data_IF_940975038429
#
_entry.id   IF_940975038429
#
_cell.length_a   1.000
_cell.length_b   1.000
_cell.length_c   1.000
_cell.angle_alpha   90.00
_cell.angle_beta   90.00
_cell.angle_gamma   90.00
#
_symmetry.space_group_name_H-M   'P 1'
#
loop_
_entity.id
_entity.type
_entity.pdbx_description
1 polymer ?
#
# COMPACT_ATOMS: atom_id res chain seq x y z
N UNK A 1 1.01 31.64 19.28
CA UNK A 1 1.26 30.35 18.69
C UNK A 1 1.94 29.31 19.58
N UNK A 2 0.99 28.23 20.47
CA UNK A 2 1.23 27.78 21.13
C UNK A 2 2.65 26.38 20.32
N UNK A 3 3.56 26.21 21.08
CA UNK A 3 4.15 24.70 20.45
C UNK A 3 3.42 23.88 20.66
N UNK A 4 3.36 23.06 19.59
CA UNK A 4 3.12 21.46 19.48
C UNK A 4 4.14 20.74 19.64
N UNK A 5 3.73 20.65 21.25
CA UNK A 5 4.71 19.06 21.36
C UNK A 5 4.30 17.86 20.57
N UNK A 6 5.19 17.66 20.33
CA UNK A 6 5.03 16.22 19.54
C UNK A 6 5.64 15.07 20.49
N UNK A 7 4.96 14.10 20.65
CA UNK A 7 5.31 13.74 22.29
C UNK A 7 5.52 11.93 21.82
N UNK A 8 6.72 11.31 21.99
CA UNK A 8 7.62 10.12 22.54
C UNK A 8 8.02 9.11 21.19
N UNK A 9 9.67 8.71 21.03
CA UNK A 9 10.10 7.72 20.39
C UNK A 9 10.28 6.95 21.83
N UNK A 10 9.65 5.75 21.41
CA UNK A 10 10.06 3.82 21.78
C UNK A 10 10.59 3.42 20.87
N UNK A 11 12.26 3.47 21.15
CA UNK A 11 13.05 2.23 20.67
C UNK A 11 12.93 1.47 21.47
N UNK A 12 12.10 0.19 21.23
CA UNK A 12 12.49 -0.99 22.23
C UNK A 12 13.49 -1.77 21.70
N UNK A 13 14.25 -2.37 22.48
CA UNK A 13 15.73 -2.86 22.31
C UNK A 13 15.48 -3.83 23.13
N UNK A 14 14.95 -5.27 22.97
CA UNK A 14 14.87 -6.64 23.51
C UNK A 14 16.11 -7.44 23.61
N UNK A 15 16.42 -7.86 24.72
CA UNK A 15 17.70 -8.48 23.89
C UNK A 15 16.89 -9.77 25.13
N UNK A 16 17.47 -11.00 24.34
CA UNK A 16 17.11 -12.53 25.20
C UNK A 16 18.26 -12.19 26.14
N UNK A 17 17.72 -12.66 27.88
CA UNK A 17 18.27 -12.89 29.04
C UNK A 17 18.95 -14.08 29.15
N UNK A 18 20.20 -14.45 29.76
CA UNK A 18 20.61 -15.59 29.68
C UNK A 18 20.10 -16.29 31.06
N UNK A 19 19.49 -17.24 30.80
CA UNK A 19 19.05 -17.53 32.41
C UNK A 19 18.33 -18.92 32.12
N UNK A 20 18.78 -20.18 32.70
CA UNK A 20 18.73 -21.46 32.77
C UNK A 20 17.27 -21.89 33.09
N UNK A 21 16.78 -23.31 32.49
CA UNK A 21 15.66 -23.60 32.55
C UNK A 21 14.26 -22.79 33.22
N UNK A 22 13.37 -22.48 32.62
CA UNK A 22 12.10 -22.41 32.86
C UNK A 22 11.43 -21.98 31.48
N UNK A 23 10.57 -22.16 31.01
CA UNK A 23 9.59 -21.48 30.05
C UNK A 23 8.54 -20.43 30.40
N UNK A 24 9.47 -19.49 30.27
CA UNK A 24 8.45 -18.31 30.31
C UNK A 24 9.11 -17.54 30.47
N UNK A 25 8.71 -16.44 29.09
CA UNK A 25 8.93 -15.19 28.56
C UNK A 25 9.22 -14.09 29.77
N UNK A 26 10.04 -13.52 30.63
CA UNK A 26 10.15 -12.80 31.50
C UNK A 26 9.50 -11.54 30.32
N UNK A 27 9.20 -10.54 30.67
CA UNK A 27 8.50 -8.92 30.25
C UNK A 27 9.74 -8.66 30.73
N UNK A 28 10.82 -8.38 30.58
CA UNK A 28 11.80 -6.94 31.66
C UNK A 28 10.72 -5.66 31.20
N UNK A 29 9.68 -5.89 32.10
CA UNK A 29 9.04 -4.64 32.51
C UNK A 29 9.81 -3.23 33.21
N UNK A 30 10.87 -3.23 32.53
CA UNK A 30 11.82 -2.14 32.52
C UNK A 30 11.55 -1.44 31.22
N UNK A 31 10.67 -0.38 31.31
CA UNK A 31 10.83 0.65 29.68
C UNK A 31 11.86 1.46 30.05
N UNK A 32 13.39 1.05 29.39
CA UNK A 32 14.04 2.32 29.26
C UNK A 32 13.82 2.65 28.12
N UNK A 33 12.53 4.05 28.44
CA UNK A 33 12.47 5.19 27.96
C UNK A 33 14.04 6.68 27.29
N UNK A 34 14.51 6.00 26.36
CA UNK A 34 15.59 6.53 25.99
C UNK A 34 14.66 7.54 24.60
N UNK A 35 14.29 8.68 25.59
CA UNK A 35 13.89 9.76 24.94
C UNK A 35 14.99 10.39 24.33
N UNK A 36 16.17 10.10 23.61
CA UNK A 36 16.97 11.10 22.81
C UNK A 36 16.16 12.13 21.72
N UNK A 37 16.77 13.35 21.66
CA UNK A 37 16.27 13.89 20.73
C UNK A 37 17.34 13.84 19.95
N UNK A 38 17.56 13.05 18.79
CA UNK A 38 18.53 12.57 17.94
C UNK A 38 17.99 13.69 16.81
N UNK A 39 19.35 14.55 16.96
CA UNK A 39 19.09 15.61 15.98
C UNK A 39 19.08 14.77 14.49
N UNK A 40 18.21 14.89 13.78
CA UNK A 40 18.42 14.76 12.35
C UNK A 40 18.96 14.98 11.45
N UNK A 41 20.48 14.98 11.22
CA UNK A 41 21.38 15.46 10.22
C UNK A 41 22.44 14.51 9.98
N UNK A 42 22.42 13.76 8.70
CA UNK A 42 23.36 13.14 8.11
C UNK A 42 24.29 12.91 9.40
N UNK A 43 24.65 11.76 9.80
CA UNK A 43 26.49 11.00 10.28
C UNK A 43 26.33 11.39 12.00
N UNK A 44 25.46 12.14 12.91
CA UNK A 44 25.30 12.35 14.34
C UNK A 44 24.50 11.15 15.17
N UNK A 45 23.34 10.56 14.45
CA UNK A 45 22.86 10.03 15.59
C UNK A 45 23.15 8.56 16.12
N UNK A 46 23.73 7.92 14.62
CA UNK A 46 24.59 6.66 14.58
C UNK A 46 25.31 5.96 15.57
N UNK A 47 25.84 7.15 16.25
CA UNK A 47 27.37 7.10 17.12
C UNK A 47 26.87 6.60 18.26
N UNK A 48 25.44 7.35 18.96
CA UNK A 48 24.95 7.63 20.26
C UNK A 48 24.40 6.06 20.97
N UNK A 49 23.41 5.12 20.04
CA UNK A 49 23.02 4.12 19.96
C UNK A 49 24.11 2.96 20.07
N UNK A 50 24.92 2.95 18.85
CA UNK A 50 26.05 2.25 18.75
C UNK A 50 26.86 2.51 20.05
N UNK A 51 27.56 3.78 20.36
CA UNK A 51 28.71 3.65 21.02
C UNK A 51 28.63 3.60 22.82
N UNK A 52 27.35 4.30 22.71
CA UNK A 52 26.89 4.41 24.30
C UNK A 52 25.75 3.40 24.78
N UNK A 53 24.69 3.69 23.97
CA UNK A 53 23.44 3.08 24.72
C UNK A 53 23.61 1.49 24.73
N UNK A 54 23.92 0.51 23.66
CA UNK A 54 24.02 -0.41 23.92
C UNK A 54 25.36 -1.10 24.65
N UNK A 55 26.49 -0.62 24.50
CA UNK A 55 27.55 -0.63 25.51
C UNK A 55 27.24 -0.61 26.87
N UNK A 56 26.48 0.28 27.24
CA UNK A 56 25.76 0.50 28.70
C UNK A 56 24.68 -0.99 29.04
N UNK A 57 23.95 -1.10 27.90
CA UNK A 57 22.86 -2.34 28.39
C UNK A 57 23.57 -3.47 28.38
N UNK A 58 24.84 -3.58 27.71
CA UNK A 58 25.36 -5.00 27.56
C UNK A 58 26.48 -5.45 28.90
N UNK A 59 26.60 -4.00 29.43
CA UNK A 59 27.52 -4.05 30.92
C UNK A 59 26.71 -3.99 32.17
N UNK A 60 25.61 -3.67 31.99
CA UNK A 60 24.74 -3.17 33.37
C UNK A 60 23.76 -4.70 33.49
N UNK A 61 23.08 -5.21 32.41
CA UNK A 61 22.05 -6.05 32.00
C UNK A 61 22.55 -7.01 31.47
N UNK A 62 21.27 -8.63 32.05
CA UNK A 62 22.13 -9.81 31.29
C UNK A 62 21.44 -9.58 30.22
N UNK A 63 22.30 -9.83 28.65
CA UNK A 63 22.03 -9.45 27.43
C UNK A 63 22.63 -11.00 26.24
N UNK A 64 22.14 -11.33 25.61
CA UNK A 64 22.72 -11.91 24.70
C UNK A 64 23.06 -10.60 23.39
N UNK A 65 24.65 -10.22 23.13
CA UNK A 65 25.10 -9.84 22.99
C UNK A 65 25.72 -9.81 21.32
N UNK A 66 24.49 -10.10 20.64
CA UNK A 66 24.92 -10.63 18.95
C UNK A 66 23.84 -9.95 17.96
N UNK A 67 23.80 -10.13 16.97
CA UNK A 67 22.78 -9.17 15.77
C UNK A 67 21.85 -10.26 15.96
N UNK A 68 21.83 -11.57 16.12
CA UNK A 68 20.85 -12.43 15.70
C UNK A 68 19.79 -12.62 17.21
N UNK A 69 20.35 -11.93 18.00
CA UNK A 69 19.31 -11.63 19.01
C UNK A 69 19.45 -10.04 19.75
N UNK A 70 19.43 -9.13 18.67
CA UNK A 70 19.25 -8.01 18.93
C UNK A 70 17.92 -7.55 17.82
N UNK A 71 17.33 -6.86 18.22
CA UNK A 71 15.97 -6.27 17.76
C UNK A 71 15.78 -4.64 17.87
N UNK A 72 15.63 -3.65 16.51
CA UNK A 72 15.05 -2.18 16.55
C UNK A 72 13.48 -2.38 16.51
N UNK A 73 12.57 -1.92 16.91
CA UNK A 73 11.62 -1.47 16.80
C UNK A 73 11.14 0.25 16.96
N UNK A 74 10.91 0.73 16.32
CA UNK A 74 10.11 2.47 16.84
C UNK A 74 9.33 2.70 15.83
N UNK A 75 8.26 3.69 15.98
CA UNK A 75 6.82 4.12 15.58
C UNK A 75 7.56 5.64 15.21
N UNK A 76 6.63 6.07 14.26
CA UNK A 76 6.76 7.64 13.89
C UNK A 76 7.74 8.34 13.34
N UNK A 77 8.45 8.79 14.13
CA UNK A 77 9.63 9.44 13.96
C UNK A 77 11.03 8.37 14.49
N UNK A 78 10.29 7.56 15.48
CA UNK A 78 11.04 6.35 15.99
C UNK A 78 11.24 5.31 14.58
N UNK A 79 10.32 5.42 13.81
CA UNK A 79 10.24 4.15 13.13
C UNK A 79 11.17 4.72 11.80
N UNK A 80 11.24 5.83 11.37
CA UNK A 80 12.30 6.53 10.54
C UNK A 80 13.80 6.05 10.96
N UNK A 81 13.75 5.91 12.46
CA UNK A 81 15.38 6.30 13.04
C UNK A 81 15.67 4.57 13.24
N UNK A 82 14.45 3.55 12.96
CA UNK A 82 14.80 2.46 13.41
C UNK A 82 14.56 1.80 11.94
N UNK A 83 14.64 2.28 10.91
CA UNK A 83 14.95 2.07 9.92
C UNK A 83 16.42 2.34 9.09
N UNK A 84 16.75 3.91 10.01
CA UNK A 84 18.25 4.28 9.36
C UNK A 84 19.30 3.33 10.14
N UNK A 85 19.41 3.11 11.79
CA UNK A 85 20.02 2.72 12.41
C UNK A 85 20.11 1.12 12.00
N UNK A 86 18.99 0.51 12.24
CA UNK A 86 18.70 -1.22 11.72
C UNK A 86 19.09 -1.46 10.52
N UNK A 87 18.78 -0.70 9.33
CA UNK A 87 19.04 -1.09 8.01
C UNK A 87 20.79 -0.89 7.77
N UNK A 88 21.13 0.55 8.34
CA UNK A 88 22.66 1.27 7.98
C UNK A 88 23.77 0.20 9.14
N UNK A 89 23.55 -0.67 10.04
CA UNK A 89 24.25 -1.45 10.90
C UNK A 89 23.24 -2.61 10.97
N UNK A 90 24.12 -3.30 10.08
CA UNK A 90 23.25 -4.97 9.81
C UNK A 90 24.16 -6.11 10.66
N UNK A 91 25.60 -5.24 10.89
CA UNK A 91 25.95 -6.46 11.97
C UNK A 91 25.66 -6.72 13.10
N UNK A 92 24.86 -5.30 13.27
CA UNK A 92 24.22 -5.04 14.66
C UNK A 92 23.06 -5.42 15.31
N UNK A 93 21.91 -5.50 14.35
CA UNK A 93 20.92 -5.47 13.98
C UNK A 93 20.19 -6.68 13.03
N UNK A 94 19.88 -7.89 13.37
CA UNK A 94 19.31 -8.75 12.48
C UNK A 94 17.99 -8.48 12.28
N UNK A 95 17.22 -8.07 12.92
CA UNK A 95 15.74 -7.76 12.88
C UNK A 95 15.17 -6.42 13.06
N UNK A 96 14.11 -5.68 12.25
CA UNK A 96 14.15 -4.82 12.17
C UNK A 96 12.84 -4.00 12.09
N UNK A 97 11.89 -3.23 12.73
CA UNK A 97 10.73 -3.58 12.63
C UNK A 97 10.27 -1.41 12.75
N UNK A 98 10.02 -0.74 11.76
CA UNK A 98 9.95 0.15 11.53
C UNK A 98 8.11 0.52 11.15
N UNK A 99 7.46 1.39 11.96
CA UNK A 99 6.23 1.13 12.21
C UNK A 99 5.68 3.02 12.21
N UNK A 100 4.65 2.91 10.94
CA UNK A 100 3.96 4.30 10.66
C UNK A 100 5.57 4.92 10.42
N UNK A 101 6.53 4.66 10.08
CA UNK A 101 7.92 5.37 10.16
C UNK A 101 7.43 7.17 9.29
N UNK A 102 8.02 7.52 9.68
CA UNK A 102 8.41 9.24 8.70
C UNK A 102 9.01 9.08 7.74
N UNK A 103 8.09 10.13 6.31
CA UNK A 103 8.56 9.82 5.07
C UNK A 103 9.56 10.33 4.60
N UNK A 104 10.67 9.85 5.60
CA UNK A 104 12.37 10.64 4.99
C UNK A 104 12.82 9.26 4.54
N UNK A 105 12.23 8.49 4.02
CA UNK A 105 12.37 6.85 3.59
C UNK A 105 12.12 7.03 2.71
N UNK A 106 12.59 7.84 1.45
CA UNK A 106 11.78 7.41 -0.12
C UNK A 106 12.17 6.48 -0.48
N UNK A 107 11.65 5.22 -1.34
CA UNK A 107 12.07 4.29 -2.26
C UNK A 107 12.75 4.58 -3.60
N UNK A 108 12.98 6.49 -3.82
CA UNK A 108 13.37 6.39 -4.94
C UNK A 108 14.82 7.26 -4.57
N UNK A 109 15.23 6.83 -3.09
CA UNK A 109 16.76 7.43 -2.51
C UNK A 109 17.73 5.78 -2.60
N UNK A 110 17.97 5.86 -3.67
CA UNK A 110 19.03 4.63 -4.35
C UNK A 110 20.19 4.26 -2.76
N UNK A 111 20.39 5.20 -1.88
CA UNK A 111 20.78 4.87 -0.49
C UNK A 111 20.49 3.62 0.63
N UNK A 112 19.21 3.63 0.50
CA UNK A 112 18.36 2.90 1.90
C UNK A 112 18.76 1.28 1.50
N UNK A 113 18.66 0.58 0.44
CA UNK A 113 18.99 -0.75 -0.04
C UNK A 113 19.83 -0.47 -1.21
N UNK A 114 21.40 -0.03 -0.62
CA UNK A 114 22.57 -0.03 -1.75
C UNK A 114 22.42 -1.33 -2.65
N UNK A 115 22.93 -1.64 -3.51
CA UNK A 115 22.66 -2.72 -4.09
C UNK A 115 21.98 -3.56 -4.70
N UNK A 116 20.35 -2.94 -4.42
CA UNK A 116 19.28 -3.71 -4.12
C UNK A 116 19.05 -4.44 -3.31
N UNK A 117 19.55 -4.13 -1.98
CA UNK A 117 19.13 -4.72 -0.95
C UNK A 117 20.13 -5.86 -0.67
N UNK A 118 21.34 -6.24 -1.47
CA UNK A 118 22.14 -7.20 -1.38
C UNK A 118 22.83 -7.59 0.28
N UNK A 119 22.98 -6.91 0.71
CA UNK A 119 23.62 -7.32 2.34
C UNK A 119 22.34 -7.36 3.38
N UNK A 120 20.98 -6.36 3.03
CA UNK A 120 20.03 -6.97 3.32
C UNK A 120 19.81 -8.48 3.72
N UNK A 121 19.36 -8.39 2.27
CA UNK A 121 19.12 -10.07 1.80
C UNK A 121 20.41 -10.90 2.75
N UNK A 122 21.17 -10.70 2.94
CA UNK A 122 22.27 -11.92 3.40
C UNK A 122 22.40 -11.81 4.82
N UNK A 123 22.33 -10.74 5.79
CA UNK A 123 22.28 -10.26 7.33
C UNK A 123 20.81 -10.57 7.71
N UNK A 124 19.74 -9.66 7.39
CA UNK A 124 18.49 -9.48 8.05
C UNK A 124 17.91 -10.78 8.01
N UNK A 125 17.47 -11.04 9.58
CA UNK A 125 16.32 -12.36 9.51
C UNK A 125 14.99 -11.85 9.89
N UNK A 126 14.81 -10.54 10.32
CA UNK A 126 13.37 -9.96 9.95
C UNK A 126 13.40 -8.92 9.48
N UNK A 127 12.49 -8.73 8.29
CA UNK A 127 12.53 -7.08 8.20
C UNK A 127 10.46 -7.00 8.67
N UNK A 128 10.17 -6.61 9.23
CA UNK A 128 8.44 -5.98 9.31
C UNK A 128 8.50 -4.57 9.04
N UNK A 129 7.56 -4.61 7.95
CA UNK A 129 7.29 -3.01 7.88
C UNK A 129 5.84 -3.12 8.41
N UNK A 130 4.93 -2.12 8.84
CA UNK A 130 4.04 -1.45 9.32
C UNK A 130 3.20 -0.16 9.54
N UNK A 131 2.29 -0.03 8.71
CA UNK A 131 1.49 1.44 8.95
C UNK A 131 -0.10 1.17 8.74
N UNK A 132 -1.08 2.17 8.93
CA UNK A 132 -2.51 2.17 9.26
C UNK A 132 -2.66 2.79 7.55
N UNK A 133 -4.00 2.09 7.11
CA UNK A 133 -4.22 2.45 5.87
C UNK A 133 -4.77 4.11 5.98
N UNK A 134 -5.28 4.25 6.91
CA UNK A 134 -6.04 5.91 7.01
C UNK A 134 -4.86 6.87 7.82
N UNK A 135 -3.69 6.49 7.78
CA UNK A 135 -2.42 6.85 8.03
C UNK A 135 -2.29 8.47 7.22
N UNK A 136 -3.21 9.47 7.46
CA UNK A 136 -3.55 10.61 6.63
C UNK A 136 -2.26 11.68 6.56
N UNK A 137 -1.09 11.77 7.03
CA UNK A 137 0.02 12.40 7.01
C UNK A 137 0.92 12.07 6.13
N UNK A 138 0.71 11.02 5.43
CA UNK A 138 1.25 10.95 3.67
C UNK A 138 2.53 10.08 4.27
N UNK A 139 2.09 8.89 5.35
CA UNK A 139 3.04 7.95 6.18
C UNK A 139 2.66 6.68 5.47
N UNK A 140 1.70 6.51 5.37
CA UNK A 140 1.22 5.17 4.39
C UNK A 140 1.05 4.89 2.85
N UNK A 141 1.66 6.40 2.42
CA UNK A 141 2.19 5.91 0.88
C UNK A 141 3.72 5.73 0.98
N UNK A 142 4.64 6.45 2.27
CA UNK A 142 5.82 6.30 2.02
C UNK A 142 6.24 4.92 2.43
N UNK A 143 5.54 4.26 3.79
CA UNK A 143 5.87 2.67 4.02
C UNK A 143 5.24 1.84 2.95
N UNK A 144 4.19 2.03 2.36
CA UNK A 144 3.72 1.23 1.25
C UNK A 144 4.82 1.16 0.11
N UNK A 145 5.87 2.57 -0.18
CA UNK A 145 6.25 2.13 -1.26
C UNK A 145 7.60 1.70 -0.83
N UNK A 146 7.81 1.60 0.10
CA UNK A 146 9.09 0.83 0.91
C UNK A 146 9.16 -0.57 0.91
N UNK A 147 7.52 -0.94 1.51
CA UNK A 147 7.17 -2.31 1.13
C UNK A 147 7.34 -2.72 -0.37
N UNK A 148 6.93 -1.76 -1.40
CA UNK A 148 6.62 -2.69 -2.69
C UNK A 148 7.96 -2.48 -3.41
N UNK A 149 9.06 -1.53 -2.69
CA UNK A 149 10.47 -1.38 -3.04
C UNK A 149 11.06 -3.20 -2.65
N UNK A 150 10.56 -3.43 -1.65
CA UNK A 150 11.71 -4.64 -1.05
C UNK A 150 10.55 -5.73 -1.87
N UNK A 151 9.64 -5.97 -2.53
CA UNK A 151 8.91 -6.72 -3.68
C UNK A 151 9.54 -6.81 -4.52
N UNK A 152 9.27 -5.77 -5.52
CA UNK A 152 9.98 -5.64 -6.50
C UNK A 152 12.04 -6.04 -6.38
N UNK A 153 12.54 -6.04 -5.54
CA UNK A 153 14.00 -6.07 -5.43
C UNK A 153 13.87 -7.42 -4.99
N UNK A 154 13.22 -8.48 -3.92
CA UNK A 154 13.28 -9.74 -3.78
C UNK A 154 13.56 -9.40 -2.57
N UNK A 155 13.48 -8.40 -1.23
CA UNK A 155 14.40 -8.65 -0.05
C UNK A 155 13.40 -9.23 1.02
N UNK A 156 13.55 -10.22 1.56
CA UNK A 156 12.75 -10.80 2.51
C UNK A 156 11.84 -10.20 3.56
N UNK A 157 10.55 -9.63 3.45
CA UNK A 157 10.34 -8.39 4.71
C UNK A 157 9.15 -9.35 4.90
N UNK A 158 8.36 -9.01 6.15
CA UNK A 158 6.36 -8.98 6.24
C UNK A 158 6.27 -7.61 6.39
N UNK A 159 4.97 -7.72 5.91
CA UNK A 159 4.22 -6.60 6.11
C UNK A 159 3.12 -6.22 6.81
N UNK A 160 2.70 -5.40 7.41
CA UNK A 160 1.28 -5.60 8.49
C UNK A 160 0.50 -4.04 8.42
N UNK A 161 -0.27 -3.85 7.04
CA UNK A 161 -1.11 -3.09 6.80
C UNK A 161 -2.41 -2.85 8.11
N UNK A 162 -2.95 -2.02 8.32
CA UNK A 162 -3.49 -2.14 9.46
C UNK A 162 -4.80 -0.67 9.22
N UNK A 163 -5.77 -2.03 8.41
CA UNK A 163 -7.11 -0.97 7.70
C UNK A 163 -7.96 -0.22 8.48
N UNK A 164 -8.37 1.01 8.31
CA UNK A 164 -8.72 2.03 8.91
C UNK A 164 -7.94 2.55 9.72
N UNK A 165 -7.01 1.78 10.12
CA UNK A 165 -5.92 2.05 11.07
C UNK A 165 -5.26 3.42 11.03
N UNK A 166 -5.05 4.58 12.05
CA UNK A 166 -4.29 6.21 12.31
C UNK A 166 -3.29 6.39 12.16
N UNK A 167 -2.69 7.44 12.89
CA UNK A 167 -1.18 7.05 13.79
C UNK A 167 -1.13 7.38 14.53
N UNK A 168 -1.63 6.04 15.26
CA UNK A 168 -2.00 5.90 16.64
C UNK A 168 -1.16 4.38 17.15
N UNK A 169 -1.63 4.10 18.45
CA UNK A 169 -1.59 2.97 19.68
C UNK A 169 -1.83 1.60 18.98
N UNK A 170 -3.04 2.19 18.39
CA UNK A 170 -3.94 0.68 17.18
C UNK A 170 -3.31 -0.13 16.51
N UNK A 171 -2.22 0.86 15.58
CA UNK A 171 -1.03 -0.03 14.99
C UNK A 171 0.04 0.12 15.35
N UNK A 172 0.52 0.58 16.29
CA UNK A 172 1.62 0.59 17.09
C UNK A 172 1.45 -0.63 17.89
N UNK A 173 0.72 -1.22 18.61
CA UNK A 173 0.66 -2.05 19.33
C UNK A 173 0.77 -3.09 18.60
N UNK A 174 -0.10 -3.50 18.06
CA UNK A 174 0.19 -4.85 17.10
C UNK A 174 1.54 -4.89 16.52
N UNK A 175 2.23 -3.80 15.73
CA UNK A 175 2.49 -4.00 14.69
C UNK A 175 4.25 -4.37 16.27
N UNK A 176 4.42 -4.09 16.89
CA UNK A 176 5.36 -4.18 18.11
C UNK A 176 5.14 -5.75 18.57
N UNK A 177 3.65 -6.02 18.58
CA UNK A 177 3.75 -8.00 19.15
C UNK A 177 4.29 -8.44 17.85
N UNK A 178 3.51 -8.44 16.77
CA UNK A 178 3.65 -9.29 15.48
C UNK A 178 5.00 -9.18 15.49
N UNK A 179 6.06 -8.69 15.74
CA UNK A 179 7.15 -8.06 15.09
C UNK A 179 7.87 -8.89 16.11
N UNK A 180 8.08 -9.18 17.49
CA UNK A 180 8.45 -9.60 18.64
C UNK A 180 8.25 -11.26 18.35
N UNK A 181 7.37 -11.48 17.79
CA UNK A 181 6.66 -13.17 17.68
C UNK A 181 7.84 -13.53 16.34
N UNK A 182 7.65 -12.43 15.30
CA UNK A 182 9.10 -12.87 13.97
C UNK A 182 10.31 -12.74 14.64
N UNK A 183 10.59 -12.21 14.83
CA UNK A 183 11.80 -11.45 15.48
C UNK A 183 12.90 -12.71 16.66
N UNK A 184 11.72 -13.18 17.52
CA UNK A 184 11.99 -13.91 18.53
C UNK A 184 11.07 -14.75 18.88
N UNK A 185 11.03 -16.17 18.07
CA UNK A 185 10.39 -16.29 18.43
C UNK A 185 9.97 -17.90 19.54
N UNK A 186 9.14 -18.63 20.11
CA UNK A 186 9.05 -18.83 21.58
C UNK A 186 10.13 -20.10 21.22
N UNK A 187 9.40 -21.12 20.21
CA UNK A 187 9.96 -22.04 20.13
C UNK A 187 10.61 -22.40 19.28
N UNK A 188 11.53 -21.64 18.35
CA UNK A 188 12.71 -21.79 17.41
C UNK A 188 11.75 -21.62 16.14
N UNK A 189 10.39 -22.10 16.29
CA UNK A 189 9.59 -22.08 14.57
C UNK A 189 8.94 -20.63 14.88
N UNK A 190 10.22 -20.31 13.56
CA UNK A 190 9.77 -19.21 13.27
C UNK A 190 8.05 -19.38 13.07
N UNK A 191 7.00 -18.81 12.87
CA UNK A 191 5.27 -18.28 11.99
C UNK A 191 5.83 -18.53 10.55
N UNK A 192 5.26 -19.48 10.35
CA UNK A 192 5.54 -19.19 8.48
C UNK A 192 4.36 -18.25 8.48
N UNK A 193 4.60 -16.74 8.15
CA UNK A 193 4.57 -15.88 7.28
C UNK A 193 4.38 -16.50 5.92
N UNK A 194 3.95 -17.21 5.33
CA UNK A 194 3.97 -17.34 3.94
C UNK A 194 4.18 -16.04 3.26
N UNK A 195 4.94 -16.57 2.26
CA UNK A 195 5.46 -14.94 1.52
C UNK A 195 4.61 -14.51 0.29
N UNK A 196 3.38 -15.80 0.80
CA UNK A 196 1.68 -14.94 -0.13
C UNK A 196 1.20 -14.07 0.58
N UNK A 197 1.76 -13.17 1.23
CA UNK A 197 0.64 -12.22 0.55
C UNK A 197 0.26 -12.20 -0.98
N UNK A 198 -1.37 -11.53 -0.80
CA UNK A 198 -1.38 -11.76 -2.30
C UNK A 198 -0.86 -10.72 -3.12
N UNK A 199 -0.21 -10.84 -4.08
CA UNK A 199 0.24 -10.37 -5.22
C UNK A 199 -0.98 -9.24 -5.06
N UNK A 200 -0.47 -7.82 -4.69
CA UNK A 200 -1.49 -6.97 -4.54
C UNK A 200 -2.74 -7.46 -5.23
N UNK A 201 -3.88 -8.38 -4.89
CA UNK A 201 -4.99 -8.60 -5.71
C UNK A 201 -5.87 -7.96 -4.87
N UNK A 202 -6.76 -7.11 -6.10
CA UNK A 202 -7.35 -5.83 -6.01
C UNK A 202 -8.54 -7.05 -5.46
N UNK A 203 -8.87 -6.18 -3.83
CA UNK A 203 -10.05 -7.02 -3.46
C UNK A 203 -10.83 -7.74 -3.96
N UNK A 204 -11.85 -8.64 -3.16
CA UNK A 204 -13.39 -9.46 -3.81
C UNK A 204 -12.78 -10.25 -4.64
N UNK A 205 -13.92 -11.12 -5.50
CA UNK A 205 -13.48 -12.34 -6.28
C UNK A 205 -14.18 -11.19 -7.24
N UNK A 206 -13.59 -11.94 -9.05
CA UNK A 206 -13.68 -11.63 -9.81
C UNK A 206 -15.00 -11.77 -10.50
N UNK A 207 -15.53 -10.63 -10.68
CA UNK A 207 -17.25 -10.13 -11.00
C UNK A 207 -17.44 -10.43 -12.53
N UNK A 208 -17.67 -11.36 -13.13
CA UNK A 208 -18.45 -11.51 -14.84
C UNK A 208 -19.52 -10.63 -14.61
N UNK A 209 -19.47 -9.86 -15.43
CA UNK A 209 -21.05 -8.84 -15.52
C UNK A 209 -21.10 -9.77 -16.92
N UNK A 210 -22.29 -9.12 -17.02
CA UNK A 210 -23.15 -9.50 -18.69
C UNK A 210 -22.10 -8.77 -19.79
N UNK A 211 -22.73 -8.71 -20.70
CA UNK A 211 -21.90 -8.41 -22.29
C UNK A 211 -22.97 -7.05 -22.47
N UNK A 212 -22.28 -5.67 -22.75
CA UNK A 212 -23.79 -4.62 -22.67
C UNK A 212 -23.03 -3.23 -22.35
N UNK A 213 -23.87 -2.29 -22.73
CA UNK A 213 -23.45 -1.02 -22.57
C UNK A 213 -23.47 -0.47 -21.04
N UNK A 214 -22.22 0.22 -20.91
CA UNK A 214 -22.56 0.50 -19.19
C UNK A 214 -22.74 2.02 -19.26
N UNK A 215 -22.60 2.05 -18.18
CA UNK A 215 -22.02 3.84 -17.47
C UNK A 215 -21.43 3.88 -16.15
N UNK A 216 -20.38 4.39 -16.12
CA UNK A 216 -19.88 3.62 -15.05
C UNK A 216 -19.71 4.98 -13.99
N UNK A 217 -19.88 5.28 -12.66
CA UNK A 217 -19.60 6.02 -12.11
C UNK A 217 -18.78 6.09 -11.16
N UNK A 218 -17.70 6.63 -10.76
CA UNK A 218 -17.06 6.83 -9.29
C UNK A 218 -17.50 7.20 -8.29
N UNK A 219 -17.39 6.23 -7.13
CA UNK A 219 -17.83 6.42 -5.90
C UNK A 219 -17.60 7.77 -4.78
N UNK A 220 -16.24 7.62 -5.06
CA UNK A 220 -15.69 9.75 -4.20
C UNK A 220 -16.13 10.26 -5.00
N UNK A 221 -16.12 11.10 -6.77
CA UNK A 221 -16.55 11.81 -7.12
C UNK A 221 -17.80 11.96 -7.55
N UNK A 222 -18.53 11.26 -7.46
CA UNK A 222 -20.10 11.30 -7.94
C UNK A 222 -20.59 11.51 -9.41
N UNK A 223 -19.49 11.11 -10.18
CA UNK A 223 -19.04 11.76 -11.44
C UNK A 223 -18.92 10.64 -12.55
N UNK A 224 -18.89 10.61 -13.27
CA UNK A 224 -19.03 9.67 -14.60
C UNK A 224 -17.34 9.78 -15.32
N UNK A 225 -16.88 8.24 -15.59
CA UNK A 225 -16.25 7.67 -16.50
C UNK A 225 -16.22 8.68 -18.26
N UNK A 226 -15.84 9.31 -18.67
CA UNK A 226 -16.21 10.15 -19.81
C UNK A 226 -14.56 10.12 -20.88
N UNK A 227 -15.10 10.32 -21.96
CA UNK A 227 -13.96 10.60 -23.31
C UNK A 227 -13.90 12.17 -23.58
N UNK A 228 -12.78 12.77 -22.81
CA UNK A 228 -12.64 14.12 -22.98
C UNK A 228 -13.64 14.68 -24.02
N UNK A 229 -13.96 15.86 -24.16
CA UNK A 229 -14.61 16.80 -25.06
C UNK A 229 -15.69 16.42 -26.34
N UNK A 230 -15.95 14.69 -25.79
CA UNK A 230 -16.82 13.95 -26.71
C UNK A 230 -15.56 13.50 -28.23
N UNK A 231 -14.31 13.58 -28.24
CA UNK A 231 -13.77 13.33 -29.02
C UNK A 231 -13.29 11.87 -29.46
N UNK A 232 -13.68 11.00 -30.39
CA UNK A 232 -13.73 9.42 -30.91
C UNK A 232 -11.97 9.64 -31.86
N UNK A 233 -10.99 9.93 -30.98
CA UNK A 233 -10.15 9.83 -31.61
C UNK A 233 -8.41 8.96 -30.77
N UNK A 234 -8.50 8.05 -31.63
CA UNK A 234 -6.92 7.84 -30.78
C UNK A 234 -6.07 8.64 -29.43
N UNK A 235 -5.66 7.85 -28.53
CA UNK A 235 -4.69 8.94 -27.48
C UNK A 235 -5.49 9.79 -26.85
N UNK A 236 -7.00 9.91 -27.20
CA UNK A 236 -7.97 10.87 -26.20
C UNK A 236 -7.66 10.77 -24.90
N UNK A 237 -8.05 11.76 -23.77
CA UNK A 237 -8.01 11.35 -22.73
C UNK A 237 -8.95 10.72 -21.72
N UNK A 238 -9.67 9.86 -20.76
CA UNK A 238 -10.54 9.65 -20.38
C UNK A 238 -10.28 10.53 -18.76
N UNK A 239 -11.61 11.07 -18.73
CA UNK A 239 -11.70 12.28 -17.70
C UNK A 239 -13.05 11.46 -17.12
N UNK A 240 -13.39 12.43 -15.53
CA UNK A 240 -14.21 13.04 -14.72
C UNK A 240 -15.00 13.89 -15.75
N UNK A 241 -16.40 13.10 -15.53
CA UNK A 241 -17.46 14.37 -16.11
C UNK A 241 -18.99 14.38 -16.08
N UNK A 242 -19.46 15.42 -15.31
CA UNK A 242 -20.99 15.26 -14.62
C UNK A 242 -21.89 14.51 -16.12
N UNK A 243 -22.64 13.55 -15.75
CA UNK A 243 -23.85 12.87 -16.21
C UNK A 243 -24.06 13.74 -17.30
N UNK A 244 -24.43 13.31 -18.41
CA UNK A 244 -25.35 13.91 -19.38
C UNK A 244 -26.15 13.20 -20.52
N UNK A 245 -25.77 11.67 -20.51
CA UNK A 245 -26.23 10.79 -21.00
C UNK A 245 -26.01 10.60 -23.03
N UNK A 246 -24.46 11.76 -23.02
CA UNK A 246 -24.10 11.48 -24.14
C UNK A 246 -23.05 9.97 -24.36
N UNK A 247 -22.89 9.78 -25.85
CA UNK A 247 -22.03 8.57 -26.14
C UNK A 247 -20.59 8.70 -25.40
N UNK A 248 -20.14 9.95 -24.89
CA UNK A 248 -18.48 10.05 -24.54
C UNK A 248 -18.89 9.46 -22.97
N UNK A 249 -19.87 8.90 -22.68
CA UNK A 249 -20.09 8.64 -21.09
C UNK A 249 -20.66 7.23 -21.31
N UNK A 250 -20.53 6.08 -21.89
CA UNK A 250 -20.90 5.21 -22.58
C UNK A 250 -20.14 4.07 -23.21
N UNK A 251 -20.02 2.95 -22.50
CA UNK A 251 -18.66 1.92 -22.32
C UNK A 251 -19.27 0.94 -22.91
N UNK A 252 -18.96 -0.20 -23.86
CA UNK A 252 -19.86 -1.78 -24.11
C UNK A 252 -18.45 -2.65 -23.35
N UNK A 253 -19.07 -3.19 -22.28
CA UNK A 253 -18.18 -4.21 -21.44
C UNK A 253 -18.62 -5.59 -22.70
N UNK A 254 -17.16 -5.90 -23.39
CA UNK A 254 -17.33 -7.45 -23.78
C UNK A 254 -16.12 -8.49 -22.81
N UNK A 255 -17.06 -9.47 -22.79
CA UNK A 255 -16.11 -10.76 -22.17
C UNK A 255 -15.32 -11.45 -22.95
N UNK A 256 -14.02 -11.58 -22.91
CA UNK A 256 -12.81 -12.21 -23.77
C UNK A 256 -12.98 -13.70 -23.14
N UNK A 257 -12.51 -14.65 -24.15
CA UNK A 257 -12.12 -16.17 -24.29
C UNK A 257 -11.23 -16.47 -22.77
N UNK A 258 -10.54 -15.34 -22.88
CA UNK A 258 -9.02 -15.18 -21.92
C UNK A 258 -9.25 -15.08 -20.31
N UNK A 259 -10.73 -14.83 -20.10
CA UNK A 259 -11.23 -14.23 -18.48
C UNK A 259 -11.18 -12.55 -18.27
N UNK A 260 -10.80 -12.04 -19.46
CA UNK A 260 -10.53 -10.75 -19.25
C UNK A 260 -11.55 -9.54 -19.84
N UNK A 261 -12.08 -8.77 -19.70
CA UNK A 261 -12.77 -7.63 -20.22
C UNK A 261 -12.26 -6.59 -21.42
N UNK A 262 -12.75 -6.18 -22.12
CA UNK A 262 -12.21 -4.89 -23.08
C UNK A 262 -13.73 -3.79 -22.69
N UNK A 263 -13.27 -2.13 -23.06
CA UNK A 263 -14.58 -1.53 -22.98
C UNK A 263 -14.50 -0.53 -24.59
N UNK A 264 -15.22 -1.27 -24.92
CA UNK A 264 -15.53 -0.11 -26.51
C UNK A 264 -16.55 0.85 -26.14
N UNK A 265 -15.72 2.13 -26.52
CA UNK A 265 -16.43 3.66 -26.31
C UNK A 265 -17.15 3.44 -27.51
N UNK A 266 -18.78 4.20 -27.30
CA UNK A 266 -19.85 4.40 -27.59
C UNK A 266 -19.28 5.62 -29.17
N UNK A 267 -18.04 6.25 -28.70
CA UNK A 267 -17.90 7.21 -29.99
C UNK A 267 -16.87 6.34 -31.23
N UNK A 268 -16.77 5.04 -31.51
CA UNK A 268 -16.36 4.58 -32.58
C UNK A 268 -15.93 3.32 -32.24
N UNK A 269 -14.70 2.61 -33.07
CA UNK A 269 -14.08 1.56 -32.83
C UNK A 269 -12.86 1.76 -31.77
N UNK A 270 -12.85 2.57 -30.99
CA UNK A 270 -11.86 3.47 -29.74
C UNK A 270 -12.06 2.22 -28.47
N UNK A 271 -11.05 1.95 -27.89
CA UNK A 271 -11.53 0.66 -26.26
C UNK A 271 -10.56 1.31 -25.66
N UNK A 272 -11.05 1.56 -24.44
CA UNK A 272 -10.03 2.27 -23.06
C UNK A 272 -9.16 1.54 -23.12
N UNK A 273 -8.19 2.16 -22.73
CA UNK A 273 -6.91 1.78 -23.39
C UNK A 273 -5.58 2.22 -22.46
N UNK A 274 -4.77 1.51 -21.52
CA UNK A 274 -3.59 2.11 -20.54
C UNK A 274 -2.81 2.29 -21.30
N UNK A 275 -2.11 3.88 -21.56
CA UNK A 275 -1.37 4.54 -22.41
C UNK A 275 0.07 3.81 -22.30
N UNK A 276 0.32 3.26 -23.51
CA UNK A 276 1.84 2.34 -23.61
C UNK A 276 1.70 1.16 -23.23
N UNK A 277 0.68 0.57 -22.73
CA UNK A 277 0.46 -0.72 -21.99
C UNK A 277 1.37 -0.70 -20.79
N UNK A 278 1.74 0.75 -20.30
CA UNK A 278 2.76 0.82 -18.76
C UNK A 278 1.63 0.11 -17.66
N UNK A 279 2.75 -0.42 -16.88
CA UNK A 279 2.61 -1.45 -15.42
C UNK A 279 3.02 0.26 -14.34
N UNK A 280 3.09 1.29 -14.95
CA UNK A 280 3.89 1.99 -13.61
C UNK A 280 2.49 2.61 -13.06
N UNK A 281 2.63 3.56 -11.98
CA UNK A 281 1.60 3.94 -11.62
C UNK A 281 1.27 5.57 -12.31
N UNK A 282 0.68 6.20 -12.04
CA UNK A 282 -0.13 7.27 -13.30
C UNK A 282 0.51 7.31 -14.37
N UNK A 283 -0.02 5.72 -14.86
CA UNK A 283 0.08 5.86 -16.80
C UNK A 283 -1.83 6.44 -16.53
N UNK A 284 -1.77 6.92 -18.01
CA UNK A 284 -2.90 8.04 -18.32
C UNK A 284 -3.91 6.67 -18.38
N UNK A 285 -4.99 6.83 -18.06
CA UNK A 285 -6.06 6.17 -19.58
C UNK A 285 -6.76 7.05 -20.32
N UNK A 286 -6.91 6.12 -21.17
CA UNK A 286 -7.06 7.15 -22.83
C UNK A 286 -8.06 6.25 -23.21
N UNK A 287 -8.58 6.61 -24.51
CA UNK A 287 -9.46 5.91 -25.56
C UNK A 287 -7.86 5.67 -26.67
N UNK A 288 -7.94 4.55 -27.67
CA UNK A 288 -7.39 3.91 -28.74
C UNK A 288 -7.80 3.15 -29.37
N UNK A 289 -7.50 3.14 -30.79
CA UNK A 289 -7.70 1.88 -31.64
C UNK A 289 -7.89 0.33 -30.96
N UNK A 290 -9.17 -0.12 -31.25
CA UNK A 290 -9.06 -1.19 -30.65
C UNK A 290 -8.70 -2.29 -31.53
N UNK A 291 -7.73 -2.99 -30.78
CA UNK A 291 -7.00 -3.90 -31.14
C UNK A 291 -6.64 -5.30 -29.68
N UNK A 292 -8.26 -4.88 -28.67
CA UNK A 292 -8.06 -6.31 -27.62
C UNK A 292 -6.35 -6.62 -27.06
N UNK A 293 -5.67 -5.44 -27.39
CA UNK A 293 -4.48 -6.18 -26.42
C UNK A 293 -4.30 -5.68 -25.18
N UNK A 294 -2.66 -6.20 -24.66
CA UNK A 294 -2.69 -6.18 -23.19
C UNK A 294 -3.46 -4.73 -22.13
N UNK A 295 -2.98 -3.71 -23.34
CA UNK A 295 -3.35 -2.24 -22.84
C UNK A 295 -4.86 -2.17 -22.50
N UNK A 296 -5.60 -2.49 -23.16
CA UNK A 296 -7.02 -2.35 -23.52
C UNK A 296 -8.01 -3.60 -23.05
N UNK A 297 -7.41 -4.24 -22.06
CA UNK A 297 -7.67 -5.61 -21.25
C UNK A 297 -7.81 -5.37 -19.72
N UNK A 298 -8.80 -5.71 -19.24
CA UNK A 298 -9.54 -5.38 -17.46
C UNK A 298 -10.16 -6.74 -17.02
N UNK A 299 -10.04 -6.47 -15.64
CA UNK A 299 -10.78 -6.93 -15.09
C UNK A 299 -11.37 -6.73 -13.68
N UNK A 300 -12.63 -7.36 -13.99
CA UNK A 300 -13.80 -6.77 -12.61
C UNK A 300 -13.36 -7.40 -11.41
N UNK A 301 -13.48 -6.77 -10.21
CA UNK A 301 -13.63 -7.43 -8.78
C UNK A 301 -14.50 -6.51 -8.04
N UNK A 302 -15.11 -6.63 -6.79
CA UNK A 302 -16.19 -6.85 -6.14
C UNK A 302 -15.42 -5.86 -4.93
N UNK A 303 -15.76 -4.87 -5.12
CA UNK A 303 -15.26 -3.95 -3.90
C UNK A 303 -15.76 -4.77 -2.34
N UNK A 304 -15.05 -4.76 -0.99
CA UNK A 304 -15.12 -5.10 0.06
C UNK A 304 -16.68 -5.07 0.89
N UNK A 305 -17.18 -3.80 0.85
CA UNK A 305 -18.63 -3.57 0.83
C UNK A 305 -19.30 -4.37 0.12
N UNK A 306 -19.29 -4.60 -0.76
CA UNK A 306 -19.72 -5.64 -2.04
C UNK A 306 -20.85 -4.44 -2.36
N UNK A 307 -20.73 -2.97 -2.86
CA UNK A 307 -21.39 -2.14 -3.43
C UNK A 307 -20.77 -1.72 -4.98
N UNK A 308 -19.76 -2.40 -4.66
CA UNK A 308 -19.07 -1.26 -5.89
C UNK A 308 -18.17 -2.25 -6.96
N UNK A 309 -17.44 -1.67 -7.81
CA UNK A 309 -16.31 -2.43 -8.27
C UNK A 309 -15.50 -2.14 -8.57
N UNK A 310 -14.48 -2.34 -8.66
CA UNK A 310 -12.57 -2.26 -8.84
C UNK A 310 -11.85 -2.80 -10.11
N UNK A 311 -11.60 -1.81 -11.32
CA UNK A 311 -11.20 -2.42 -12.23
C UNK A 311 -9.88 -2.08 -12.57
N UNK A 312 -9.49 -3.57 -12.47
CA UNK A 312 -8.18 -4.13 -12.65
C UNK A 312 -7.32 -3.53 -14.02
N UNK A 313 -6.05 -3.08 -14.34
CA UNK A 313 -5.83 -2.84 -15.45
C UNK A 313 -4.63 -4.30 -15.92
N UNK A 314 -5.26 -4.93 -16.78
CA UNK A 314 -3.97 -6.24 -17.45
C UNK A 314 -2.57 -5.75 -17.58
N UNK A 315 -2.54 -4.96 -17.98
CA UNK A 315 -0.73 -4.38 -18.42
C UNK A 315 -0.15 -3.99 -17.00
N UNK A 316 -0.67 -3.69 -15.68
CA UNK A 316 -0.29 -3.91 -14.54
C UNK A 316 -0.10 -5.02 -13.62
N UNK A 317 -0.20 -6.21 -14.39
CA UNK A 317 -0.92 -7.74 -13.74
C UNK A 317 -1.81 -7.63 -12.99
N UNK A 318 -2.70 -6.82 -13.15
CA UNK A 318 -4.23 -6.79 -12.18
C UNK A 318 -3.97 -6.14 -10.60
N UNK A 319 -2.59 -5.71 -10.70
CA UNK A 319 -2.59 -5.22 -9.11
C UNK A 319 -2.44 -3.22 -8.97
N UNK A 320 -3.25 -3.13 -10.24
CA UNK A 320 -3.82 -1.92 -10.23
C UNK A 320 -4.90 -1.34 -10.87
N UNK A 321 -5.41 -0.43 -9.98
CA UNK A 321 -6.95 0.16 -10.46
C UNK A 321 -6.79 1.22 -11.76
N UNK A 322 -8.27 1.27 -12.25
CA UNK A 322 -8.80 2.46 -12.80
C UNK A 322 -9.14 3.56 -11.59
N UNK A 323 -7.90 4.42 -11.22
CA UNK A 323 -8.22 5.16 -10.39
C UNK A 323 -8.59 6.79 -10.76
N UNK A 324 -9.46 7.43 -10.20
CA UNK A 324 -9.38 9.22 -10.35
C UNK A 324 -8.37 9.65 -9.61
N UNK A 325 -7.32 10.67 -10.70
CA UNK A 325 -6.39 11.04 -10.17
C UNK A 325 -6.32 11.93 -8.71
N UNK A 326 -5.55 11.62 -7.71
CA UNK A 326 -5.49 12.28 -6.06
C UNK A 326 -6.80 12.64 -5.71
N UNK A 327 -7.53 11.70 -5.87
CA UNK A 327 -9.60 11.65 -5.29
C UNK A 327 -10.08 12.82 -5.64
N UNK A 328 -9.75 13.59 -6.68
CA UNK A 328 -10.12 14.36 -6.98
C UNK A 328 -11.58 14.61 -7.36
N UNK A 329 -12.41 15.51 -7.05
CA UNK A 329 -14.38 15.54 -7.54
C UNK A 329 -14.69 16.54 -8.83
N UNK A 330 -13.97 17.18 -9.60
CA UNK A 330 -14.28 18.18 -10.33
C UNK A 330 -14.23 17.57 -11.33
N UNK A 331 -15.25 18.12 -12.83
CA UNK A 331 -14.90 17.65 -14.04
C UNK A 331 -13.27 18.18 -14.46
N UNK A 332 -13.57 17.31 -15.63
CA UNK A 332 -11.89 17.09 -16.24
C UNK A 332 -10.76 16.93 -15.21
N UNK A 333 -11.28 16.11 -13.96
CA UNK A 333 -10.49 15.46 -13.50
C UNK A 333 -9.57 14.02 -14.01
N UNK A 334 -8.58 14.14 -14.31
CA UNK A 334 -7.75 13.15 -14.84
C UNK A 334 -8.29 11.71 -14.29
N UNK A 335 -8.04 10.37 -15.27
CA UNK A 335 -8.00 9.78 -14.50
C UNK A 335 -7.09 8.33 -15.68
N UNK A 336 -6.11 7.49 -14.40
CA UNK A 336 -4.78 6.75 -14.65
C UNK A 336 -5.24 5.48 -14.22
N UNK A 337 -4.18 4.54 -14.20
CA UNK A 337 -3.82 3.77 -13.42
C UNK A 337 -3.20 3.61 -11.77
N UNK A 338 -3.96 3.33 -11.20
CA UNK A 338 -2.95 3.51 -9.68
C UNK A 338 -2.43 1.88 -8.56
N UNK A 339 -1.78 1.75 -8.11
CA UNK A 339 -1.55 0.78 -6.96
C UNK A 339 -2.91 0.80 -6.09
N UNK A 340 -3.61 -0.19 -6.24
CA UNK A 340 -4.75 -0.34 -5.41
C UNK A 340 -4.76 0.07 -4.05
N UNK A 341 -5.60 1.30 -3.43
CA UNK A 341 -5.09 1.49 -2.05
C UNK A 341 -6.38 1.38 -1.25
N UNK A 342 -7.64 1.01 -1.62
CA UNK A 342 -8.79 0.90 -0.81
C UNK A 342 -9.77 1.97 -0.78
N UNK A 343 -9.02 2.96 -1.46
CA UNK A 343 -10.14 4.41 -1.53
C UNK A 343 -11.08 4.37 -2.42
N UNK A 344 -11.58 5.26 -2.42
CA UNK A 344 -13.46 4.69 -2.96
C UNK A 344 -13.29 6.06 -4.60
N UNK A 345 -11.99 6.54 -4.54
CA UNK A 345 -11.80 7.19 -6.00
C UNK A 345 -11.17 6.33 -7.14
N UNK A 346 -11.35 4.57 -6.50
CA UNK A 346 -10.88 3.97 -7.30
C UNK A 346 -11.88 2.78 -7.77
N UNK A 347 -13.29 3.09 -6.88
CA UNK A 347 -14.56 2.20 -7.19
C UNK A 347 -15.44 2.85 -7.80
N UNK A 348 -16.13 1.95 -8.58
CA UNK A 348 -16.74 2.48 -9.79
C UNK A 348 -18.08 1.70 -9.48
N UNK A 349 -19.22 1.80 -9.88
CA UNK A 349 -21.09 1.81 -9.69
C UNK A 349 -21.13 1.81 -11.38
N UNK A 350 -21.37 0.11 -12.21
CA UNK A 350 -22.29 0.03 -13.09
C UNK A 350 -23.58 0.34 -13.81
N UNK A 351 -23.49 1.06 -14.14
CA UNK A 351 -24.98 1.28 -14.60
C UNK A 351 -25.34 0.79 -16.05
N UNK A 352 -26.38 -0.27 -16.16
CA UNK A 352 -27.00 -0.48 -17.71
C UNK A 352 -28.07 -0.44 -17.85
N UNK A 353 -28.50 0.29 -19.27
CA UNK A 353 -29.81 0.43 -19.56
C UNK A 353 -30.86 -0.14 -18.81
N UNK A 354 -31.01 -1.07 -18.53
CA UNK A 354 -31.96 -1.98 -18.20
C UNK A 354 -32.21 -1.98 -17.00
N UNK A 355 -31.01 -1.78 -15.59
CA UNK A 355 -31.14 -1.66 -14.36
C UNK A 355 -32.02 -0.34 -14.25
N UNK A 356 -31.25 0.91 -14.99
CA UNK A 356 -32.04 2.34 -14.84
C UNK A 356 -33.08 2.40 -15.45
N UNK A 357 -33.93 1.18 -16.16
CA UNK A 357 -35.31 1.06 -15.92
C UNK A 357 -36.42 0.61 -15.06
N UNK A 358 -35.47 -0.54 -14.35
CA UNK A 358 -35.85 -1.30 -13.55
C UNK A 358 -35.95 0.12 -12.17
N UNK A 359 -34.97 0.73 -12.30
CA UNK A 359 -34.51 1.69 -10.89
C UNK A 359 -35.94 2.73 -11.18
N UNK A 360 -35.92 3.34 -12.44
CA UNK A 360 -37.08 4.31 -12.40
C UNK A 360 -38.69 3.70 -12.45
N UNK A 361 -38.99 2.90 -12.52
CA UNK A 361 -40.28 2.14 -12.33
C UNK A 361 -40.48 1.96 -11.21
N UNK A 362 -39.88 1.30 -10.52
CA UNK A 362 -39.70 1.09 -8.84
C UNK A 362 -39.89 2.32 -7.73
N UNK A 363 -39.70 3.56 -8.17
CA UNK A 363 -39.75 4.75 -8.23
C UNK A 363 -40.90 5.81 -8.36
N UNK A 364 -41.60 4.89 -9.58
CA UNK A 364 -42.97 5.37 -9.85
C UNK A 364 -44.07 4.86 -9.78
N UNK A 365 -43.68 3.26 -8.65
CA UNK A 365 -44.67 2.80 -8.31
C UNK A 365 -44.52 2.64 -6.90
N UNK A 366 -44.18 3.42 -6.03
CA UNK A 366 -44.04 4.14 -4.52
C UNK A 366 -45.26 4.76 -4.46
N UNK A 367 -46.13 4.37 -3.74
CA UNK A 367 -47.13 5.33 -3.35
C UNK A 367 -47.04 7.25 -2.97
#
# INVERSE_FOLDING_TARGET
>A
MKPMACIFCVISIEMKVKEKKQKKYRHVKNYTNIAGTASYIKGKSHNELLKVVIPYIESHYSVIADADHRGIYGYSMGGGVAFAEGIGNLDVFHHVCPTSALPINHPSDRDMFPYGGAEAKQKLKTLMLSCGTADWCGFYPSNLGTHNYCEANGIPHAWLSVEGGNHDGGVWSPAMWNFLQLAFPADGVKPEISNNLPESTLPGETKTLPDGWYTLKNVNAEKYLQVKDAAGKSGQNVELGTRNGADNQKWYLKNQENGYITFTSALGEFMLDVNGGSSENDANIQIYNGHSGTAQQFQVTVSEDNQSYIIATKSSGCTKAVDVWRALKNDGTNVCQYAYNGNANQQWVFFSPLEVLKFTFANFMAP
#
